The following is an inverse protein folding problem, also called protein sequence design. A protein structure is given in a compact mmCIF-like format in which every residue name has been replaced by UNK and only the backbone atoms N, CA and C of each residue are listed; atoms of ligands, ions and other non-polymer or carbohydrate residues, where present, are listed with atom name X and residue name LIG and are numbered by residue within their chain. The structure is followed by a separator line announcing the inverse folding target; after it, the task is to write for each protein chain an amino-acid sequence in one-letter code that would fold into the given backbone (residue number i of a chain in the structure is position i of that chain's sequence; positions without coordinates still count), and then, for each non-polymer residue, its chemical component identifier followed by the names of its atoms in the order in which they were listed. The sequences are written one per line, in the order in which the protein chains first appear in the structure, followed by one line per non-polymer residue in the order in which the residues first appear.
data_IF_618576582630
#
_entry.id   IF_618576582630
#
_cell.length_a   1.000
_cell.length_b   1.000
_cell.length_c   1.000
_cell.angle_alpha   90.00
_cell.angle_beta   90.00
_cell.angle_gamma   90.00
#
_symmetry.space_group_name_H-M   'P 1'
#
loop_
_entity.id
_entity.type
_entity.pdbx_description
1 polymer ?
#
# COMPACT_ATOMS: atom_id res chain seq x y z
N UNK A 1 4.28 12.92 -12.11
CA UNK A 1 4.94 12.03 -12.98
C UNK A 1 6.33 13.21 -12.56
N UNK A 2 7.82 12.05 -12.52
CA UNK A 2 8.77 12.63 -12.00
C UNK A 2 9.88 12.35 -12.58
N UNK A 3 11.26 12.79 -12.71
CA UNK A 3 12.71 12.31 -13.51
C UNK A 3 13.43 11.55 -12.43
N UNK A 4 13.68 10.80 -12.82
CA UNK A 4 14.22 9.40 -11.83
C UNK A 4 15.73 9.68 -11.29
N UNK A 5 16.28 10.98 -12.07
CA UNK A 5 17.85 11.26 -12.01
C UNK A 5 18.14 12.28 -11.47
N UNK A 6 16.74 12.99 -10.72
CA UNK A 6 16.90 14.41 -10.36
C UNK A 6 15.98 14.31 -8.93
N UNK A 7 14.99 13.37 -9.14
CA UNK A 7 14.04 13.78 -8.31
C UNK A 7 12.92 14.68 -8.33
N UNK A 8 12.98 15.63 -9.49
CA UNK A 8 11.97 16.70 -9.98
C UNK A 8 10.67 16.00 -10.15
N UNK A 9 9.64 17.06 -10.12
CA UNK A 9 8.49 16.40 -10.21
C UNK A 9 7.95 17.50 -11.54
N UNK A 10 8.15 16.44 -12.97
CA UNK A 10 7.71 17.59 -14.47
C UNK A 10 6.10 17.75 -13.97
N UNK A 11 5.02 16.83 -13.51
CA UNK A 11 3.65 17.00 -13.44
C UNK A 11 3.17 16.36 -12.24
N UNK A 12 2.09 17.21 -11.25
CA UNK A 12 1.27 16.84 -10.19
C UNK A 12 0.26 17.43 -10.57
N UNK A 13 -0.89 16.33 -10.58
CA UNK A 13 -2.12 16.65 -11.47
C UNK A 13 -3.37 15.94 -10.41
N UNK A 14 -4.27 16.66 -9.88
CA UNK A 14 -5.28 15.99 -8.93
C UNK A 14 -6.33 16.45 -9.56
N UNK A 15 -7.61 15.56 -9.97
CA UNK A 15 -8.48 15.37 -10.74
C UNK A 15 -9.52 14.72 -9.67
N UNK A 16 -11.30 15.52 -9.70
CA UNK A 16 -11.89 16.66 -9.86
C UNK A 16 -10.74 18.24 -9.50
N UNK A 17 -10.33 19.05 -10.58
CA UNK A 17 -10.10 20.34 -10.04
C UNK A 17 -10.70 21.31 -10.17
N UNK A 18 -10.61 22.62 -9.81
CA UNK A 18 -11.32 23.43 -9.11
C UNK A 18 -10.89 25.04 -10.20
N UNK A 19 -10.95 26.10 -10.95
CA UNK A 19 -10.31 27.05 -11.21
C UNK A 19 -10.05 28.24 -9.76
N UNK A 20 -8.91 27.87 -9.24
CA UNK A 20 -8.25 29.00 -8.20
C UNK A 20 -8.64 30.62 -8.26
N UNK A 21 -8.46 31.07 -9.75
CA UNK A 21 -9.38 32.38 -9.75
C UNK A 21 -10.41 32.56 -8.83
N UNK A 22 -11.05 31.58 -8.33
CA UNK A 22 -12.79 31.91 -7.87
C UNK A 22 -12.23 32.26 -6.50
N UNK A 23 -10.80 32.14 -5.82
CA UNK A 23 -10.38 32.84 -4.66
C UNK A 23 -9.90 33.81 -4.37
N UNK A 24 -9.15 34.46 -5.34
CA UNK A 24 -8.71 35.58 -5.44
C UNK A 24 -9.12 36.40 -4.88
N UNK A 25 -9.95 36.95 -5.51
CA UNK A 25 -10.66 38.14 -5.09
C UNK A 25 -11.87 38.16 -3.78
N UNK A 26 -11.64 36.86 -3.13
CA UNK A 26 -12.71 36.10 -2.40
C UNK A 26 -13.79 35.38 -2.90
N UNK A 27 -13.73 34.35 -2.71
CA UNK A 27 -14.68 33.35 -3.29
C UNK A 27 -16.38 33.23 -2.65
N UNK A 28 -17.60 33.47 -3.44
CA UNK A 28 -18.84 33.64 -2.99
C UNK A 28 -19.16 32.19 -2.35
N UNK A 29 -19.75 32.57 -1.39
CA UNK A 29 -20.72 31.82 -0.40
C UNK A 29 -21.33 30.42 -1.48
N UNK A 30 -21.91 30.96 -2.55
CA UNK A 30 -22.68 29.56 -3.32
C UNK A 30 -21.40 28.89 -3.58
N UNK A 31 -20.53 29.44 -4.65
CA UNK A 31 -19.38 27.98 -5.11
C UNK A 31 -18.33 27.90 -4.09
N UNK A 32 -18.28 27.99 -2.87
CA UNK A 32 -17.74 27.44 -2.25
C UNK A 32 -18.27 26.64 -2.24
N UNK A 33 -19.09 26.65 -1.05
CA UNK A 33 -20.48 25.41 -0.78
C UNK A 33 -20.71 24.41 -1.36
N UNK A 34 -20.75 24.72 -2.84
CA UNK A 34 -21.08 23.82 -4.08
C UNK A 34 -19.59 23.12 -4.47
N UNK A 35 -17.84 23.82 -3.86
CA UNK A 35 -16.96 22.92 -4.19
C UNK A 35 -16.84 22.22 -2.64
N UNK A 36 -17.09 22.47 -1.31
CA UNK A 36 -17.13 21.75 -0.30
C UNK A 36 -18.59 20.15 -0.12
N UNK A 37 -19.58 20.17 -1.11
CA UNK A 37 -20.44 19.74 -0.89
C UNK A 37 -20.27 18.64 -1.99
N UNK A 38 -19.28 18.80 -2.69
CA UNK A 38 -18.87 18.16 -4.08
C UNK A 38 -18.82 17.04 -3.79
N UNK A 39 -19.52 16.06 -3.69
CA UNK A 39 -19.12 14.22 -3.39
C UNK A 39 -17.43 13.69 -4.23
N UNK A 40 -17.33 14.26 -5.27
CA UNK A 40 -15.97 14.14 -6.03
C UNK A 40 -15.18 15.17 -5.73
N UNK A 41 -15.14 15.67 -4.17
CA UNK A 41 -13.99 16.16 -3.39
C UNK A 41 -12.60 17.20 -4.20
N UNK A 42 -13.32 17.89 -4.71
CA UNK A 42 -12.22 18.68 -5.90
C UNK A 42 -11.19 19.65 -4.99
N UNK A 43 -11.47 19.85 -3.77
CA UNK A 43 -10.74 20.75 -2.91
C UNK A 43 -9.41 19.35 -2.43
N UNK A 44 -9.34 18.18 -2.56
CA UNK A 44 -8.48 17.50 -1.76
C UNK A 44 -7.31 17.52 -3.36
N UNK A 45 -6.29 17.22 -3.11
CA UNK A 45 -4.92 16.98 -3.44
C UNK A 45 -4.56 15.52 -3.57
N UNK A 46 -5.48 15.00 -4.47
CA UNK A 46 -5.02 13.18 -4.53
C UNK A 46 -3.42 12.99 -4.65
N UNK A 47 -2.66 13.69 -5.04
CA UNK A 47 -1.78 12.88 -5.17
C UNK A 47 -0.40 13.56 -4.25
N UNK A 48 -1.03 14.32 -3.06
CA UNK A 48 -0.46 13.96 -1.63
C UNK A 48 -1.07 14.25 -0.96
N UNK A 49 -2.71 13.90 -0.53
CA UNK A 49 -3.44 13.60 0.78
C UNK A 49 -4.14 12.65 0.68
N UNK A 50 -4.04 11.51 -1.32
CA UNK A 50 -4.92 10.60 -1.35
C UNK A 50 -4.14 9.34 -0.66
N UNK A 51 -5.29 8.88 0.34
CA UNK A 51 -4.57 7.54 0.92
C UNK A 51 -5.30 6.65 0.75
N UNK A 52 -4.54 5.69 -0.11
CA UNK A 52 -4.97 4.13 -0.55
C UNK A 52 -4.04 3.08 -0.20
N UNK A 53 -4.32 1.87 -0.24
CA UNK A 53 -3.70 0.53 0.06
C UNK A 53 -3.00 0.80 -1.62
N UNK A 54 -1.71 0.80 -1.58
CA UNK A 54 -1.02 0.44 -2.80
C UNK A 54 -0.63 -0.65 -3.43
N UNK A 55 -1.57 -1.44 -2.90
CA UNK A 55 -2.03 -3.08 -3.45
C UNK A 55 -0.37 -3.70 -4.09
N UNK A 56 -0.80 -4.37 -5.32
CA UNK A 56 0.30 -5.13 -6.07
C UNK A 56 1.59 -4.46 -6.42
N UNK A 57 1.11 -2.94 -6.72
CA UNK A 57 2.68 -1.88 -6.56
C UNK A 57 3.93 -2.20 -5.93
N UNK A 58 3.93 -2.91 -4.55
CA UNK A 58 4.57 -2.56 -3.38
C UNK A 58 5.68 -3.89 -3.80
N UNK A 59 5.16 -5.08 -4.44
CA UNK A 59 5.76 -6.25 -5.28
C UNK A 59 7.14 -6.02 -5.42
N UNK A 60 7.48 -5.30 -5.90
CA UNK A 60 8.79 -5.29 -6.43
C UNK A 60 10.10 -5.22 -4.99
N UNK A 61 9.01 -3.83 -4.00
CA UNK A 61 10.07 -3.50 -3.20
C UNK A 61 9.87 -4.26 -2.37
N UNK A 62 8.83 -4.98 -1.93
CA UNK A 62 8.96 -6.42 -1.18
C UNK A 62 9.71 -7.33 -1.38
N UNK A 63 10.06 -7.81 -2.73
CA UNK A 63 10.94 -9.03 -3.51
C UNK A 63 12.37 -8.22 -3.04
N UNK A 64 12.40 -7.30 -3.82
CA UNK A 64 14.14 -6.63 -3.15
C UNK A 64 14.55 -6.58 -1.52
N UNK A 65 13.61 -6.74 -0.82
CA UNK A 65 13.82 -6.48 0.84
C UNK A 65 13.95 -7.79 1.21
N UNK A 66 12.86 -8.86 0.61
CA UNK A 66 13.12 -10.56 1.01
C UNK A 66 14.22 -10.89 0.52
N UNK A 67 14.82 -10.52 -0.91
CA UNK A 67 16.12 -10.81 -1.18
C UNK A 67 17.52 -10.25 -0.81
N UNK A 68 16.97 -9.57 -0.09
CA UNK A 68 18.04 -8.65 1.28
C UNK A 68 18.56 -9.09 2.19
N UNK A 69 17.12 -9.45 2.82
CA UNK A 69 16.98 -9.95 3.92
C UNK A 69 17.34 -11.56 3.80
N UNK A 70 17.76 -12.44 3.02
CA UNK A 70 18.02 -13.75 2.97
C UNK A 70 16.67 -14.78 3.01
N UNK A 71 15.63 -13.78 3.12
CA UNK A 71 14.30 -14.56 2.95
C UNK A 71 14.21 -15.80 2.03
N UNK A 72 14.41 -15.35 0.42
CA UNK A 72 14.41 -15.91 -0.39
C UNK A 72 15.32 -15.50 -1.28
N UNK A 73 15.58 -16.65 -2.29
CA UNK A 73 16.86 -16.13 -3.45
C UNK A 73 16.12 -16.35 -4.99
N UNK A 74 16.82 -15.71 -6.03
CA UNK A 74 16.51 -16.27 -7.26
C UNK A 74 15.88 -17.40 -7.80
N UNK A 75 16.39 -18.48 -6.95
CA UNK A 75 15.88 -19.99 -6.83
C UNK A 75 14.83 -20.65 -5.85
N UNK A 76 14.17 -19.68 -5.05
CA UNK A 76 13.53 -19.87 -4.46
C UNK A 76 12.01 -20.04 -5.13
N UNK A 77 11.37 -21.07 -5.36
CA UNK A 77 10.19 -21.59 -5.85
C UNK A 77 9.34 -22.57 -4.90
N UNK A 78 8.29 -21.88 -5.12
CA UNK A 78 7.08 -22.65 -4.84
C UNK A 78 5.66 -22.53 -5.94
N UNK A 79 4.71 -23.72 -5.18
CA UNK A 79 3.87 -24.30 -6.21
C UNK A 79 2.23 -23.33 -5.58
N UNK A 80 1.72 -22.30 -6.31
CA UNK A 80 0.74 -21.93 -6.33
C UNK A 80 -1.04 -22.56 -6.95
N UNK A 81 -1.44 -22.87 -5.73
CA UNK A 81 -3.03 -23.52 -6.21
C UNK A 81 -3.62 -22.36 -6.35
N UNK A 82 -3.69 -21.25 -6.39
CA UNK A 82 -4.78 -20.48 -6.32
C UNK A 82 -5.17 -19.74 -4.74
N UNK A 83 -4.21 -20.10 -3.70
CA UNK A 83 -4.36 -19.85 -2.64
C UNK A 83 -3.22 -20.27 -1.74
N UNK A 84 -2.93 -19.16 -0.73
CA UNK A 84 -2.19 -19.71 0.44
C UNK A 84 -2.80 -19.57 2.07
N UNK A 85 -2.46 -20.79 2.96
CA UNK A 85 -2.72 -20.93 3.62
C UNK A 85 -1.53 -20.77 5.17
N UNK A 86 -2.52 -20.12 6.32
CA UNK A 86 -1.69 -19.92 7.15
C UNK A 86 -1.31 -20.80 7.91
N UNK A 87 0.08 -21.08 8.41
CA UNK A 87 0.31 -22.32 8.87
C UNK A 87 0.00 -22.53 10.47
N UNK A 88 -0.44 -23.80 10.84
CA UNK A 88 -1.12 -23.82 12.12
C UNK A 88 -2.73 -23.00 11.97
N UNK A 89 -3.26 -22.67 10.70
CA UNK A 89 -4.39 -22.28 11.27
C UNK A 89 -5.46 -22.84 9.48
N UNK A 90 -6.82 -22.71 9.89
CA UNK A 90 -7.65 -22.76 8.27
C UNK A 90 -7.96 -21.52 7.62
N UNK A 91 -7.20 -20.58 7.77
CA UNK A 91 -7.27 -19.40 7.88
C UNK A 91 -7.01 -19.14 6.02
N UNK A 92 -7.35 -19.45 4.81
CA UNK A 92 -7.07 -19.17 3.32
C UNK A 92 -7.07 -17.62 3.06
N UNK A 93 -5.62 -17.56 2.09
CA UNK A 93 -5.54 -15.90 1.63
C UNK A 93 -5.93 -16.52 0.21
N UNK A 94 -6.21 -15.37 -0.55
CA UNK A 94 -6.82 -16.25 -2.09
C UNK A 94 -5.81 -15.18 -2.92
N UNK A 95 -4.99 -15.92 -4.12
CA UNK A 95 -4.67 -15.55 -5.46
C UNK A 95 -6.16 -14.58 -6.13
N UNK A 96 -5.42 -14.14 -6.84
CA UNK A 96 -6.10 -13.21 -8.34
C UNK A 96 -6.59 -14.04 -9.02
N UNK A 97 -5.76 -15.31 -9.61
CA UNK A 97 -5.68 -16.27 -10.33
C UNK A 97 -6.47 -17.29 -9.66
N UNK A 98 -8.04 -17.70 -9.90
CA UNK A 98 -8.61 -18.89 -9.30
C UNK A 98 -7.49 -20.13 -9.17
N UNK A 99 -6.83 -20.78 -10.06
CA UNK A 99 -6.48 -21.99 -10.17
C UNK A 99 -5.04 -21.51 -10.05
N UNK A 100 -4.65 -20.71 -9.79
CA UNK A 100 -2.99 -19.82 -9.40
C UNK A 100 -2.44 -19.97 -10.65
N UNK A 101 -0.83 -20.37 -10.45
CA UNK A 101 -0.08 -20.21 -11.68
C UNK A 101 1.07 -20.95 -11.61
N UNK A 102 0.72 -22.24 -10.91
CA UNK A 102 1.75 -23.28 -10.76
C UNK A 102 3.17 -22.74 -10.11
N UNK A 103 4.07 -23.10 -10.60
CA UNK A 103 5.54 -22.95 -10.21
C UNK A 103 5.78 -21.73 -10.50
N UNK A 104 5.83 -20.92 -9.24
CA UNK A 104 6.36 -19.46 -9.32
C UNK A 104 7.99 -19.69 -8.72
N UNK A 105 8.60 -18.50 -9.75
CA UNK A 105 10.01 -17.62 -8.63
C UNK A 105 9.27 -16.43 -8.18
N UNK A 106 10.74 -15.37 -7.88
CA UNK A 106 10.41 -14.31 -7.95
C UNK A 106 10.20 -13.65 -8.94
N UNK A 107 11.15 -14.18 -10.10
CA UNK A 107 10.26 -13.33 -11.59
C UNK A 107 9.56 -13.63 -11.79
N UNK A 108 8.75 -14.70 -11.91
CA UNK A 108 7.34 -15.18 -12.29
C UNK A 108 6.55 -14.25 -11.73
N UNK A 109 6.41 -14.42 -10.33
CA UNK A 109 5.62 -13.77 -9.29
C UNK A 109 5.28 -12.38 -9.63
N UNK A 110 6.45 -11.44 -9.70
CA UNK A 110 6.89 -10.55 -10.62
C UNK A 110 5.84 -10.10 -11.74
N UNK A 111 6.09 -11.31 -12.95
CA UNK A 111 5.39 -10.77 -14.31
C UNK A 111 4.60 -11.26 -14.04
N UNK A 112 3.68 -12.01 -13.26
CA UNK A 112 2.17 -12.51 -13.52
C UNK A 112 1.66 -11.76 -12.26
N UNK A 113 2.38 -10.81 -11.34
CA UNK A 113 0.92 -10.45 -10.05
C UNK A 113 1.19 -11.30 -9.44
N UNK A 114 1.56 -12.54 -9.02
CA UNK A 114 0.97 -13.61 -8.39
C UNK A 114 1.28 -13.32 -6.59
N UNK A 115 -0.26 -13.27 -6.17
CA UNK A 115 -0.24 -12.79 -4.56
C UNK A 115 0.07 -13.98 -3.66
N UNK A 116 -0.07 -15.55 -4.13
CA UNK A 116 0.38 -16.39 -3.70
C UNK A 116 2.18 -16.48 -3.11
N UNK A 117 2.73 -15.99 -3.94
CA UNK A 117 4.15 -15.83 -3.44
C UNK A 117 4.42 -15.26 -2.76
N UNK A 118 3.98 -13.75 -2.91
CA UNK A 118 4.12 -11.99 -1.45
C UNK A 118 3.31 -12.68 -0.33
N UNK A 119 2.08 -13.50 -0.25
CA UNK A 119 1.73 -13.76 1.06
C UNK A 119 2.85 -14.99 2.11
N UNK A 120 3.83 -16.08 1.60
CA UNK A 120 4.65 -16.60 1.46
C UNK A 120 6.10 -15.70 1.98
N UNK A 121 6.10 -14.75 1.47
CA UNK A 121 7.71 -13.30 1.69
C UNK A 121 6.90 -12.94 2.83
N UNK A 122 5.89 -12.70 2.78
CA UNK A 122 4.82 -11.81 4.10
C UNK A 122 5.23 -12.80 5.41
N UNK A 123 4.92 -13.46 5.47
CA UNK A 123 4.98 -14.98 6.61
C UNK A 123 6.32 -14.93 6.87
N UNK A 124 7.45 -15.18 6.47
CA UNK A 124 8.44 -15.50 6.28
C UNK A 124 9.19 -14.41 6.92
N UNK A 125 9.15 -13.14 6.09
CA UNK A 125 9.74 -11.86 7.07
C UNK A 125 9.60 -11.55 8.07
N UNK A 126 8.14 -12.12 8.05
CA UNK A 126 7.77 -11.34 9.64
C UNK A 126 7.14 -9.40 9.38
N UNK A 127 6.40 -9.21 10.64
CA UNK A 127 5.40 -7.94 10.08
C UNK A 127 7.26 -6.49 10.49
N UNK A 128 8.04 -6.97 11.47
CA UNK A 128 8.90 -6.32 12.07
C UNK A 128 10.15 -6.01 10.25
N UNK A 129 10.64 -6.79 10.24
CA UNK A 129 11.54 -6.89 9.14
C UNK A 129 10.40 -6.11 7.87
N UNK A 130 9.69 -6.79 7.61
CA UNK A 130 8.58 -5.91 6.79
C UNK A 130 8.15 -4.80 6.57
N UNK A 131 7.49 -4.15 7.43
CA UNK A 131 7.59 -2.93 8.11
C UNK A 131 8.50 -2.09 7.84
N UNK A 132 10.55 -2.84 8.37
CA UNK A 132 11.14 -1.57 8.48
C UNK A 132 11.54 -1.43 7.14
N UNK A 133 12.00 -2.68 6.30
CA UNK A 133 12.18 -2.48 4.89
C UNK A 133 11.45 -1.58 4.10
N UNK A 134 9.92 -1.63 4.45
CA UNK A 134 8.98 -1.00 3.37
C UNK A 134 8.89 0.82 3.99
N UNK A 135 9.42 0.86 5.35
CA UNK A 135 9.73 1.85 5.75
C UNK A 135 11.12 2.81 5.18
N UNK A 136 12.33 2.20 4.65
CA UNK A 136 13.21 2.52 3.87
C UNK A 136 12.87 2.62 2.38
N UNK A 137 12.03 2.60 2.21
CA UNK A 137 11.36 3.08 0.99
C UNK A 137 10.05 4.31 1.07
N UNK A 138 10.06 4.83 1.93
CA UNK A 138 9.88 5.38 2.24
C UNK A 138 8.18 5.62 2.99
N UNK A 139 7.61 4.23 2.72
CA UNK A 139 6.13 3.86 2.76
C UNK A 139 6.07 4.09 4.59
N UNK A 140 4.84 5.13 4.49
CA UNK A 140 4.59 5.46 6.06
C UNK A 140 5.17 6.98 6.94
N UNK A 141 5.88 7.60 5.91
CA UNK A 141 6.84 8.86 5.90
C UNK A 141 6.28 9.70 4.98
N UNK A 142 6.49 10.90 5.58
CA UNK A 142 6.04 12.16 4.73
C UNK A 142 7.37 12.45 3.40
N UNK A 143 7.05 12.40 2.61
CA UNK A 143 7.77 12.31 1.06
C UNK A 143 7.87 13.58 0.64
N UNK A 144 6.87 14.51 0.98
CA UNK A 144 7.26 15.78 -0.03
C UNK A 144 7.55 16.86 1.50
N UNK A 145 8.20 17.76 1.38
CA UNK A 145 8.96 18.56 2.89
C UNK A 145 8.12 19.82 2.44
N UNK A 146 7.54 20.50 1.58
CA UNK A 146 6.93 21.08 0.57
C UNK A 146 5.46 21.53 0.54
N UNK A 147 4.72 20.45 0.63
CA UNK A 147 3.47 20.44 1.12
C UNK A 147 2.89 20.57 2.12
N UNK A 148 2.47 21.21 3.07
CA UNK A 148 1.90 21.29 3.90
C UNK A 148 0.60 20.65 4.69
N UNK A 149 -0.07 20.11 3.70
CA UNK A 149 -1.05 18.93 3.51
C UNK A 149 -0.52 17.69 3.59
N UNK A 150 0.67 17.50 2.66
CA UNK A 150 0.51 15.68 2.48
C UNK A 150 0.02 14.73 4.04
N UNK A 151 -0.18 13.93 3.27
CA UNK A 151 -0.51 12.16 4.04
C UNK A 151 0.67 11.66 3.73
N UNK A 152 1.02 11.27 5.11
CA UNK A 152 2.03 9.88 5.74
C UNK A 152 2.14 8.41 4.94
N UNK A 153 0.27 8.46 4.84
CA UNK A 153 -0.19 6.71 4.86
C UNK A 153 0.14 6.53 5.82
N UNK A 154 0.23 4.86 5.92
CA UNK A 154 0.41 4.16 7.04
C UNK A 154 1.32 2.63 6.88
N UNK A 155 2.28 2.49 7.34
CA UNK A 155 3.09 0.94 7.29
C UNK A 155 3.23 0.50 8.54
N UNK A 156 2.07 -0.42 8.72
CA UNK A 156 1.93 -0.80 10.03
C UNK A 156 2.87 -1.51 10.61
N UNK A 157 3.15 -1.43 12.07
CA UNK A 157 3.91 -2.33 12.60
C UNK A 157 3.29 -2.75 14.10
N UNK A 158 3.61 -3.80 14.76
CA UNK A 158 3.19 -3.60 16.38
C UNK A 158 2.80 -2.98 17.26
N UNK A 159 3.80 -1.83 17.37
CA UNK A 159 3.45 -0.60 18.22
C UNK A 159 2.09 0.19 17.76
N UNK A 160 2.29 0.08 16.45
CA UNK A 160 1.06 0.49 16.18
C UNK A 160 -0.17 -0.10 16.06
N UNK A 161 -0.51 -1.02 15.84
CA UNK A 161 -1.75 -1.78 15.92
C UNK A 161 -1.74 -1.39 17.19
N UNK A 162 -0.53 -1.84 18.58
CA UNK A 162 -1.33 -1.89 19.89
C UNK A 162 -2.09 -0.39 20.53
N UNK A 163 -1.45 0.49 19.60
CA UNK A 163 -1.59 1.97 19.95
C UNK A 163 -3.12 2.62 19.61
N UNK A 164 -3.33 1.77 18.25
CA UNK A 164 -4.55 2.46 17.54
C UNK A 164 -5.73 1.41 17.46
N UNK A 165 -5.80 0.14 18.27
CA UNK A 165 -6.20 -0.46 18.42
C UNK A 165 -6.36 -1.55 19.94
N UNK A 166 -5.43 -1.14 21.09
CA UNK A 166 -5.13 -1.67 21.39
C UNK A 166 -5.57 -3.29 21.90
N UNK A 167 -5.08 -4.29 21.04
CA UNK A 167 -4.78 -5.63 20.08
C UNK A 167 -3.43 -5.79 19.83
N UNK A 168 -3.37 -6.86 20.36
CA UNK A 168 -1.63 -6.98 19.65
C UNK A 168 -1.72 -7.62 18.28
N UNK A 169 -0.50 -7.64 17.53
CA UNK A 169 -0.52 -8.26 16.20
C UNK A 169 -0.52 -9.77 16.42
N UNK A 170 -1.57 -10.61 15.49
CA UNK A 170 -1.38 -11.74 15.01
C UNK A 170 -0.78 -11.70 13.57
N UNK A 171 -0.01 -13.27 12.99
CA UNK A 171 0.58 -13.36 12.57
C UNK A 171 -0.57 -12.94 10.65
N UNK A 172 -1.70 -13.41 11.32
CA UNK A 172 -2.42 -13.08 10.08
C UNK A 172 -2.63 -11.67 9.60
N UNK A 173 -2.08 -10.87 10.24
CA UNK A 173 -2.44 -9.54 9.61
C UNK A 173 -0.93 -9.37 9.04
N UNK A 174 -0.12 -9.77 9.03
CA UNK A 174 1.17 -9.59 7.95
C UNK A 174 0.93 -10.11 6.78
N UNK A 175 -0.04 -11.12 6.84
CA UNK A 175 -0.07 -11.78 5.32
C UNK A 175 -0.69 -10.72 4.00
N UNK A 176 -1.53 -9.65 4.20
CA UNK A 176 -1.90 -8.50 3.11
C UNK A 176 -1.04 -7.80 2.77
N UNK A 177 -0.32 -7.52 3.99
CA UNK A 177 0.56 -6.82 4.01
C UNK A 177 1.65 -6.89 2.70
N UNK A 178 1.97 -8.42 2.48
CA UNK A 178 3.22 -8.64 1.42
C UNK A 178 2.49 -8.00 0.00
N UNK A 179 1.14 -8.00 0.19
CA UNK A 179 0.87 -7.46 -1.62
C UNK A 179 0.09 -5.74 -1.33
N UNK A 180 0.71 -5.34 -0.55
CA UNK A 180 0.13 -3.81 -0.36
C UNK A 180 -1.19 -3.90 0.01
N UNK A 181 -2.03 -4.86 0.83
CA UNK A 181 -3.16 -4.51 1.40
C UNK A 181 -2.70 -3.89 2.82
N UNK A 182 -3.86 -3.50 3.66
CA UNK A 182 -3.61 -3.01 5.26
C UNK A 182 -5.43 -3.62 5.71
N UNK A 183 -5.03 -4.91 6.07
CA UNK A 183 -6.63 -5.56 7.45
C UNK A 183 -6.52 -4.37 8.12
N UNK A 184 -7.93 -3.17 8.08
CA UNK A 184 -8.50 -2.50 9.08
C UNK A 184 -9.44 -3.46 9.83
N UNK A 185 -9.46 -3.14 11.08
CA UNK A 185 -10.65 -4.08 11.67
C UNK A 185 -11.71 -3.81 10.68
N UNK A 186 -12.78 -5.03 10.14
CA UNK A 186 -13.73 -4.71 9.09
C UNK A 186 -14.50 -3.70 9.70
N UNK A 187 -14.54 -2.88 8.46
CA UNK A 187 -16.02 -1.58 8.82
C UNK A 187 -17.19 -1.87 9.05
N UNK A 188 -17.83 -2.00 10.27
CA UNK A 188 -18.67 -1.81 10.83
C UNK A 188 -19.67 -1.45 9.59
N UNK A 189 -20.57 -2.27 8.65
CA UNK A 189 -21.68 -1.71 7.83
C UNK A 189 -22.54 -1.38 8.74
N UNK A 190 -22.78 0.25 8.59
CA UNK A 190 -24.11 1.47 8.33
C UNK A 190 -25.08 0.30 7.57
#
# INVERSE_FOLDING_TARGET
MTDPRTGAILALVSTPSYDPNLFVDGISSKDYSALLNDPNTPLVNRATQGVYPPASTVKPYVAVSALSAGVITRNTSLFDPGWWQLPGSEKRYRDWKKWGHGHLNVTKALEESADTYFYQVAYDMGIDRLSEWMSKFGYGHYTVSTSPRSASGNMPTREWKLKRFKKPWYQGDTIPVGIGQVTGPPRRSR
#
